data_IF_827420257916
#
_entry.id   IF_827420257916
#
_cell.length_a   1.000
_cell.length_b   1.000
_cell.length_c   1.000
_cell.angle_alpha   90.00
_cell.angle_beta   90.00
_cell.angle_gamma   90.00
#
_symmetry.space_group_name_H-M   'P 1'
#
loop_
_entity.id
_entity.type
_entity.pdbx_description
1 polymer ?
#
# COMPACT_ATOMS: atom_id res chain seq x y z
N UNK A 1 19.06 3.26 -18.45
CA UNK A 1 18.60 2.69 -19.83
C UNK A 1 17.42 3.42 -20.51
N UNK A 2 17.74 3.67 -21.41
CA UNK A 2 16.76 4.76 -22.11
C UNK A 2 15.57 4.73 -22.71
N UNK A 3 15.08 3.74 -22.39
CA UNK A 3 13.37 3.65 -22.59
C UNK A 3 12.74 3.42 -21.63
N UNK A 4 13.10 3.62 -20.72
CA UNK A 4 12.22 3.99 -18.71
C UNK A 4 11.02 4.52 -19.32
N UNK A 5 11.36 5.88 -19.54
CA UNK A 5 9.88 7.31 -20.12
C UNK A 5 9.03 6.44 -20.76
N UNK A 6 9.84 6.00 -22.09
CA UNK A 6 8.85 5.31 -23.21
C UNK A 6 7.61 4.51 -22.67
N UNK A 7 8.24 3.12 -22.05
CA UNK A 7 7.78 2.26 -20.88
C UNK A 7 7.05 3.02 -20.16
N UNK A 8 7.23 4.02 -19.35
CA UNK A 8 6.12 4.52 -18.74
C UNK A 8 5.29 5.14 -19.73
N UNK A 9 5.05 6.17 -20.82
CA UNK A 9 4.01 6.46 -21.44
C UNK A 9 2.93 5.15 -22.06
N UNK A 10 3.53 4.45 -22.61
CA UNK A 10 3.34 3.12 -22.76
C UNK A 10 1.82 2.16 -22.05
N UNK A 11 2.50 2.74 -20.81
CA UNK A 11 1.64 2.12 -19.16
C UNK A 11 0.73 3.06 -19.07
N UNK A 12 0.51 4.36 -19.56
CA UNK A 12 -0.58 5.67 -19.27
C UNK A 12 -1.46 4.84 -20.12
N UNK A 13 -0.70 4.68 -21.59
CA UNK A 13 -1.67 4.60 -23.00
C UNK A 13 -2.55 3.47 -22.63
N UNK A 14 -2.03 2.30 -22.06
CA UNK A 14 -2.62 0.93 -22.81
C UNK A 14 -4.07 1.26 -20.93
N UNK A 15 -3.56 1.65 -19.76
CA UNK A 15 -4.18 1.51 -18.31
C UNK A 15 -5.24 3.03 -18.57
N UNK A 16 -5.93 3.27 -18.60
CA UNK A 16 -6.97 4.44 -18.27
C UNK A 16 -7.36 4.73 -16.98
N UNK A 17 -7.03 4.05 -16.19
CA UNK A 17 -7.22 4.01 -14.70
C UNK A 17 -6.25 4.56 -13.87
N UNK A 18 -4.71 4.89 -14.64
CA UNK A 18 -3.82 5.18 -13.91
C UNK A 18 -3.22 6.28 -14.34
N UNK A 19 -2.88 7.57 -13.42
CA UNK A 19 -2.46 8.49 -13.53
C UNK A 19 -1.22 8.83 -13.51
N UNK A 20 0.04 8.39 -12.61
CA UNK A 20 1.13 8.19 -12.69
C UNK A 20 1.99 7.03 -12.72
N UNK A 21 2.98 6.99 -13.48
CA UNK A 21 3.75 5.69 -13.46
C UNK A 21 5.14 6.04 -13.01
N UNK A 22 5.50 5.42 -12.24
CA UNK A 22 6.88 4.96 -11.39
C UNK A 22 7.79 4.26 -11.16
N UNK A 23 9.28 4.22 -11.48
CA UNK A 23 9.86 3.07 -11.22
C UNK A 23 10.30 3.08 -9.23
N UNK A 24 10.26 1.62 -9.02
CA UNK A 24 10.63 1.83 -7.29
C UNK A 24 12.00 1.82 -7.84
N UNK A 25 12.75 2.71 -7.27
CA UNK A 25 14.38 2.34 -7.15
C UNK A 25 14.81 1.37 -5.71
N UNK A 26 15.77 0.76 -6.25
CA UNK A 26 15.81 -0.69 -4.88
C UNK A 26 17.43 0.53 -4.24
N UNK A 27 17.16 1.37 -3.36
CA UNK A 27 17.91 1.51 -2.31
C UNK A 27 16.45 1.77 -1.03
N UNK A 28 16.38 1.15 0.07
CA UNK A 28 15.80 1.56 1.20
C UNK A 28 16.76 1.82 2.46
N UNK A 29 16.89 3.39 2.34
CA UNK A 29 17.70 4.14 3.67
C UNK A 29 16.85 4.70 3.91
N UNK A 30 15.91 4.25 5.55
CA UNK A 30 15.36 5.00 6.44
C UNK A 30 14.37 4.06 7.31
N UNK A 31 13.96 4.80 8.53
CA UNK A 31 13.58 4.16 9.71
C UNK A 31 12.20 3.52 9.39
N UNK A 32 11.29 4.24 8.19
CA UNK A 32 10.09 4.05 7.66
C UNK A 32 10.01 3.66 6.69
N UNK A 33 11.46 2.71 5.94
CA UNK A 33 11.28 1.79 4.86
C UNK A 33 10.68 2.94 3.60
N UNK A 34 10.22 4.04 3.42
CA UNK A 34 9.98 4.89 2.06
C UNK A 34 10.64 4.62 1.15
N UNK A 35 10.51 3.97 -0.23
CA UNK A 35 11.04 3.76 -1.56
C UNK A 35 11.12 4.99 -1.95
N UNK A 36 12.43 4.73 -2.60
CA UNK A 36 12.36 5.94 -3.58
C UNK A 36 11.99 6.07 -4.89
N UNK A 37 10.97 7.21 -5.24
CA UNK A 37 10.03 6.94 -6.57
C UNK A 37 10.59 7.93 -7.00
N UNK A 38 11.45 7.16 -8.43
CA UNK A 38 11.31 7.70 -9.88
C UNK A 38 10.27 8.31 -10.85
N UNK A 39 9.93 9.17 -11.22
CA UNK A 39 8.52 9.16 -11.84
C UNK A 39 8.91 9.08 -13.12
N UNK A 40 8.37 8.52 -13.70
CA UNK A 40 8.51 7.51 -15.31
C UNK A 40 8.06 8.32 -16.03
N UNK A 41 6.33 8.55 -15.92
CA UNK A 41 5.12 9.67 -16.87
C UNK A 41 4.22 10.03 -15.92
N UNK A 42 3.73 11.14 -16.81
CA UNK A 42 2.48 11.32 -16.12
C UNK A 42 2.85 12.53 -14.76
N UNK A 43 1.83 12.87 -14.32
CA UNK A 43 2.31 13.80 -12.94
C UNK A 43 2.84 13.20 -11.53
N UNK A 44 3.42 14.24 -11.09
CA UNK A 44 4.13 13.75 -9.90
C UNK A 44 3.25 13.62 -8.46
N UNK A 45 2.04 12.89 -8.86
CA UNK A 45 1.49 13.01 -7.23
C UNK A 45 1.06 11.19 -7.31
N UNK A 46 1.56 11.34 -6.05
CA UNK A 46 1.89 9.94 -4.97
C UNK A 46 0.69 9.06 -4.16
N UNK A 47 -0.52 10.25 -4.43
CA UNK A 47 -1.63 9.92 -3.24
C UNK A 47 -2.88 8.90 -4.32
N UNK A 48 -2.71 7.97 -3.11
CA UNK A 48 -3.10 6.53 -4.35
C UNK A 48 -4.42 6.21 -3.46
N UNK A 49 -5.79 5.89 -3.81
CA UNK A 49 -6.97 5.08 -3.31
C UNK A 49 -6.82 3.66 -3.65
N UNK A 50 -6.41 2.81 -2.71
CA UNK A 50 -6.33 1.40 -3.03
C UNK A 50 -7.28 0.60 -2.25
N UNK A 51 -7.62 -0.71 -3.07
CA UNK A 51 -8.84 -1.20 -2.75
C UNK A 51 -8.27 -2.67 -2.70
N UNK A 52 -8.30 -2.93 -0.96
CA UNK A 52 -7.40 -4.16 -0.52
C UNK A 52 -8.81 -4.98 0.41
N UNK A 53 -9.10 -6.11 -0.21
CA UNK A 53 -9.96 -7.34 0.73
C UNK A 53 -11.64 -6.39 1.01
N UNK A 54 -12.11 -5.67 -0.02
CA UNK A 54 -13.62 -4.87 0.02
C UNK A 54 -13.16 -3.81 1.24
N UNK A 55 -12.03 -3.53 1.98
CA UNK A 55 -11.54 -2.33 2.28
C UNK A 55 -10.48 -1.10 1.39
N UNK A 56 -10.78 0.54 1.13
CA UNK A 56 -10.48 1.44 0.76
C UNK A 56 -9.29 2.19 1.45
N UNK A 57 -8.27 2.19 1.10
CA UNK A 57 -7.07 3.18 1.56
C UNK A 57 -6.98 4.07 0.94
N UNK A 58 -6.60 5.13 1.28
CA UNK A 58 -5.97 6.54 0.81
C UNK A 58 -4.94 7.05 1.59
N UNK A 59 -3.72 7.25 0.50
CA UNK A 59 -2.43 7.62 1.61
C UNK A 59 -1.38 7.93 0.53
N UNK A 60 -0.47 8.63 0.85
CA UNK A 60 0.66 9.12 -0.08
C UNK A 60 1.67 7.94 0.09
N UNK A 61 2.11 7.25 -1.17
CA UNK A 61 2.47 6.10 -1.31
C UNK A 61 4.43 5.99 -1.64
N UNK A 62 4.51 7.61 -1.40
CA UNK A 62 5.95 7.82 -1.52
C UNK A 62 6.17 7.82 0.06
N UNK A 63 5.46 7.69 0.71
CA UNK A 63 5.84 8.36 2.45
C UNK A 63 5.34 7.01 3.10
N UNK A 64 4.37 5.89 2.76
CA UNK A 64 4.44 4.33 3.47
C UNK A 64 4.49 3.31 2.76
N UNK A 65 5.16 2.58 3.60
CA UNK A 65 4.96 0.93 3.28
C UNK A 65 3.88 0.54 2.67
N UNK A 66 3.54 0.15 1.18
CA UNK A 66 2.78 -0.74 1.11
C UNK A 66 3.04 -1.94 -0.36
N UNK A 67 2.36 -3.46 -0.06
CA UNK A 67 3.03 -3.85 -0.93
C UNK A 67 1.58 -4.90 -0.76
N UNK A 68 0.94 -4.48 -2.21
CA UNK A 68 -0.49 -5.39 -2.94
C UNK A 68 -0.11 -7.30 -3.00
N UNK A 69 0.74 -7.35 -2.72
CA UNK A 69 1.19 -9.01 -2.79
C UNK A 69 1.00 -9.90 -1.35
N UNK A 70 0.54 -8.69 -0.22
CA UNK A 70 0.75 -8.77 1.29
C UNK A 70 -0.74 -9.22 1.84
N UNK A 71 -1.88 -8.76 0.28
CA UNK A 71 -3.05 -9.01 0.45
C UNK A 71 -4.22 -10.56 1.15
N UNK A 72 -3.31 -11.42 0.48
CA UNK A 72 -4.03 -12.52 0.87
C UNK A 72 -3.28 -13.14 2.23
N UNK A 73 -2.12 -12.56 2.80
CA UNK A 73 -1.48 -12.60 4.15
C UNK A 73 -2.40 -12.17 4.65
N UNK A 74 -2.90 -10.89 4.50
CA UNK A 74 -3.44 -9.96 5.78
C UNK A 74 -5.29 -10.74 5.91
N UNK A 75 -5.60 -10.85 4.64
CA UNK A 75 -6.92 -11.83 4.37
C UNK A 75 -6.95 -13.00 5.27
N UNK A 76 -5.99 -13.80 5.37
CA UNK A 76 -6.02 -14.87 6.21
C UNK A 76 -5.85 -15.02 7.61
N UNK A 77 -4.91 -13.40 7.89
CA UNK A 77 -4.54 -13.24 9.89
C UNK A 77 -6.24 -12.85 10.13
N UNK A 78 -6.75 -11.38 9.39
CA UNK A 78 -8.05 -11.13 9.57
C UNK A 78 -8.91 -12.18 9.99
N UNK A 79 -9.40 -13.25 8.95
CA UNK A 79 -10.54 -14.21 8.93
C UNK A 79 -9.96 -15.45 10.04
N UNK A 80 -8.78 -15.48 10.54
CA UNK A 80 -8.25 -16.50 12.10
C UNK A 80 -8.31 -15.94 12.98
N UNK A 81 -8.74 -14.26 13.25
CA UNK A 81 -9.47 -13.53 14.69
C UNK A 81 -11.12 -13.50 14.70
N UNK A 82 -11.09 -13.64 15.72
CA UNK A 82 -12.51 -14.02 16.35
C UNK A 82 -13.01 -12.52 17.17
N UNK A 83 -14.28 -12.35 17.56
CA UNK A 83 -14.98 -11.28 18.47
C UNK A 83 -14.21 -11.57 19.90
N UNK A 84 -14.01 -10.67 20.75
CA UNK A 84 -13.02 -10.73 21.66
C UNK A 84 -11.71 -10.75 21.79
N UNK A 85 -11.44 -11.25 20.47
CA UNK A 85 -9.49 -10.81 20.45
C UNK A 85 -9.17 -9.85 20.75
N UNK A 86 -8.23 -9.75 21.27
CA UNK A 86 -7.16 -8.39 21.23
C UNK A 86 -6.29 -8.72 20.60
N UNK A 87 -5.73 -7.97 19.26
CA UNK A 87 -4.72 -7.82 18.31
C UNK A 87 -3.91 -6.86 18.80
N UNK A 88 -2.43 -7.31 18.50
CA UNK A 88 -1.44 -6.27 18.78
C UNK A 88 -0.79 -5.97 17.62
N UNK A 89 -1.08 -4.80 17.22
CA UNK A 89 -0.55 -5.00 15.56
C UNK A 89 1.25 -3.51 16.35
N UNK A 90 2.45 -4.45 15.71
CA UNK A 90 3.88 -3.49 15.88
C UNK A 90 3.91 -2.89 14.69
N UNK A 91 3.57 -2.63 13.69
CA UNK A 91 4.08 -1.96 12.94
C UNK A 91 2.43 -1.82 11.70
N UNK A 92 1.39 -1.06 11.96
CA UNK A 92 0.31 -1.49 11.58
C UNK A 92 0.70 -0.28 9.61
N UNK A 93 1.37 0.71 9.66
CA UNK A 93 1.36 1.39 8.87
C UNK A 93 0.03 2.18 8.63
N UNK A 94 -0.72 1.72 7.58
CA UNK A 94 -1.58 2.41 7.00
C UNK A 94 -2.96 1.88 7.29
N UNK A 95 -2.67 0.80 8.22
CA UNK A 95 -3.57 -0.39 8.74
C UNK A 95 -4.60 -0.86 7.92
N UNK A 96 -3.69 -2.04 6.95
CA UNK A 96 -3.95 -3.28 6.69
C UNK A 96 -4.96 -4.09 7.40
N UNK A 97 -4.40 -4.14 8.41
CA UNK A 97 -5.35 -5.11 9.99
C UNK A 97 -6.04 -4.18 10.42
N UNK A 98 -6.13 -3.29 10.88
CA UNK A 98 -7.06 -2.05 12.15
C UNK A 98 -7.63 -1.95 11.45
N UNK A 99 -7.64 -2.00 9.83
CA UNK A 99 -9.67 -1.63 9.48
C UNK A 99 -10.51 -2.55 8.98
N UNK A 100 -9.72 -4.14 8.50
CA UNK A 100 -10.96 -5.09 8.50
C UNK A 100 -11.38 -5.40 10.06
N UNK A 101 -10.20 -5.84 10.62
CA UNK A 101 -10.38 -6.36 12.52
C UNK A 101 -11.32 -5.24 12.92
N UNK A 102 -11.27 -3.94 12.58
CA UNK A 102 -12.44 -2.98 13.58
C UNK A 102 -14.12 -2.87 12.72
N UNK A 103 -14.35 -3.46 11.25
CA UNK A 103 -15.24 -4.08 10.85
C UNK A 103 -15.85 -5.57 11.42
N UNK A 104 -15.02 -6.24 11.80
CA UNK A 104 -15.39 -7.31 12.39
C UNK A 104 -15.76 -7.36 14.10
N UNK A 105 -15.47 -5.93 14.47
CA UNK A 105 -15.65 -5.37 15.94
C UNK A 105 -14.59 -6.23 16.87
N UNK A 106 -13.67 -6.68 16.34
CA UNK A 106 -12.43 -7.52 17.19
C UNK A 106 -11.39 -6.11 17.74
N UNK A 107 -10.69 -6.45 19.10
CA UNK A 107 -10.24 -5.28 19.59
C UNK A 107 -8.87 -4.87 19.31
N UNK A 108 -8.51 -3.92 18.68
CA UNK A 108 -7.40 -3.77 18.17
C UNK A 108 -6.54 -2.17 18.64
N UNK A 109 -5.06 -2.93 19.05
CA UNK A 109 -3.94 -1.18 19.66
C UNK A 109 -3.25 -1.86 18.40
N UNK A 110 -2.31 -0.43 18.47
CA UNK A 110 -1.18 -0.32 17.72
C UNK A 110 -0.27 -0.53 18.97
N UNK A 111 0.74 -0.74 18.55
CA UNK A 111 1.68 -0.63 19.39
C UNK A 111 3.17 0.60 18.98
N UNK A 112 3.08 1.79 19.73
CA UNK A 112 4.09 3.01 19.45
C UNK A 112 4.72 2.38 19.98
#
# INVERSE_FOLDING_TARGET
MDFKHLIGEVLLDKFSNIRTVVNKAQIIENEFRNINMELLSGEPNFEVLVKENNNQFAFDFSKVFWNPRLSNEHNEIVKKTNHGDLVYDVFAGVGPFAVPLAKRNVMYMQMI
#
